data_IF_584224051711
#
_entry.id   IF_584224051711
#
_cell.length_a   1.000
_cell.length_b   1.000
_cell.length_c   1.000
_cell.angle_alpha   90.00
_cell.angle_beta   90.00
_cell.angle_gamma   90.00
#
_symmetry.space_group_name_H-M   'P 1'
#
loop_
_entity.id
_entity.type
_entity.pdbx_description
1 polymer ?
#
# COMPACT_ATOMS: atom_id res chain seq x y z
N UNK A 1 11.39 -8.48 4.12
CA UNK A 1 12.36 -7.78 3.40
C UNK A 1 13.25 -7.60 4.04
N UNK A 2 13.83 -6.29 4.58
CA UNK A 2 14.58 -5.71 5.34
C UNK A 2 15.72 -7.03 5.80
N UNK A 3 14.92 -8.00 6.66
CA UNK A 3 15.82 -8.87 7.41
C UNK A 3 16.62 -9.60 6.39
N UNK A 4 15.75 -10.52 5.30
CA UNK A 4 15.99 -11.13 4.33
C UNK A 4 17.45 -10.58 3.81
N UNK A 5 17.55 -9.24 3.45
CA UNK A 5 18.64 -9.03 3.15
C UNK A 5 19.66 -8.34 3.69
N UNK A 6 19.48 -7.81 4.94
CA UNK A 6 20.58 -7.39 6.25
C UNK A 6 20.99 -8.46 6.75
N UNK A 7 20.65 -9.98 7.34
CA UNK A 7 21.71 -11.06 7.58
C UNK A 7 22.31 -11.55 7.64
N UNK A 8 22.50 -11.99 5.72
CA UNK A 8 23.28 -12.20 5.10
C UNK A 8 24.75 -11.42 5.46
N UNK A 9 24.53 -10.24 5.24
CA UNK A 9 25.83 -9.15 5.15
C UNK A 9 26.16 -8.99 6.55
N UNK A 10 25.63 -9.80 7.24
CA UNK A 10 26.01 -9.68 8.84
C UNK A 10 25.34 -8.41 9.60
N UNK A 11 24.40 -7.99 8.92
CA UNK A 11 23.32 -6.90 9.41
C UNK A 11 22.17 -7.40 10.30
N UNK A 12 21.86 -6.41 11.35
CA UNK A 12 20.73 -6.82 11.86
C UNK A 12 19.85 -5.25 11.86
N UNK A 13 18.38 -5.83 11.63
CA UNK A 13 17.77 -4.86 11.32
C UNK A 13 16.36 -5.01 12.15
N UNK A 14 15.84 -4.11 13.10
CA UNK A 14 14.50 -3.38 14.08
C UNK A 14 13.35 -3.26 13.57
N UNK A 15 12.04 -3.38 13.56
CA UNK A 15 11.07 -2.48 13.43
C UNK A 15 10.55 -2.11 14.55
N UNK A 16 9.95 -0.50 14.44
CA UNK A 16 9.42 0.18 15.39
C UNK A 16 8.63 0.90 15.09
N UNK A 17 7.25 0.19 15.58
CA UNK A 17 5.45 0.69 14.81
C UNK A 17 5.12 1.24 16.29
N UNK A 18 4.44 2.24 15.91
CA UNK A 18 3.49 2.65 16.71
C UNK A 18 2.34 1.90 17.05
N UNK A 19 1.47 1.74 18.34
CA UNK A 19 0.52 0.27 18.38
C UNK A 19 1.06 -0.87 18.92
N UNK A 20 2.42 -0.76 19.07
CA UNK A 20 3.32 -2.35 19.85
C UNK A 20 3.91 -1.55 20.98
N UNK A 21 4.07 -2.54 22.04
CA UNK A 21 4.50 -2.17 23.59
C UNK A 21 5.86 -1.40 22.92
N UNK A 22 6.72 -0.43 23.69
CA UNK A 22 7.28 0.59 23.71
C UNK A 22 8.35 -0.23 24.44
N UNK A 23 7.94 -1.49 25.71
CA UNK A 23 8.81 -1.66 26.64
C UNK A 23 9.42 -2.86 25.94
N UNK A 24 8.93 -3.49 24.59
CA UNK A 24 9.86 -4.58 24.07
C UNK A 24 10.76 -3.83 22.70
N UNK A 25 10.51 -2.91 22.38
CA UNK A 25 11.11 -2.27 21.71
C UNK A 25 12.51 -1.74 21.85
N UNK A 26 12.01 -0.83 22.99
CA UNK A 26 13.15 -0.29 23.53
C UNK A 26 14.15 -1.38 24.56
N UNK A 27 13.81 -2.82 24.32
CA UNK A 27 14.43 -4.27 24.96
C UNK A 27 15.44 -4.19 23.64
N UNK A 28 14.66 -4.36 22.49
CA UNK A 28 15.55 -4.30 20.83
C UNK A 28 16.58 -3.66 20.86
N UNK A 29 16.22 -2.71 21.00
CA UNK A 29 17.21 -1.28 20.69
C UNK A 29 18.38 -1.58 21.58
N UNK A 30 18.65 -2.39 22.83
CA UNK A 30 20.09 -2.57 23.48
C UNK A 30 20.89 -3.28 22.66
N UNK A 31 20.14 -4.32 21.87
CA UNK A 31 21.05 -4.98 20.94
C UNK A 31 21.95 -4.15 19.77
N UNK A 32 21.60 -2.98 19.75
CA UNK A 32 22.66 -2.17 18.94
C UNK A 32 22.44 -2.42 17.39
N UNK A 33 20.88 -2.45 16.97
CA UNK A 33 21.12 -2.94 15.54
C UNK A 33 21.80 -2.05 14.48
N UNK A 34 21.71 -2.24 13.28
CA UNK A 34 22.30 -1.16 12.42
C UNK A 34 21.21 -0.21 11.55
N UNK A 35 20.34 -1.36 11.35
CA UNK A 35 18.97 -0.89 10.43
C UNK A 35 17.95 -0.79 11.49
N UNK A 36 17.36 0.64 11.13
CA UNK A 36 15.84 0.71 12.25
C UNK A 36 15.23 1.42 11.00
N UNK A 37 14.00 0.78 11.44
CA UNK A 37 12.48 0.70 10.85
C UNK A 37 11.54 1.00 11.20
N UNK A 38 10.77 2.43 10.86
CA UNK A 38 10.11 2.91 11.77
C UNK A 38 8.94 3.37 11.51
N UNK A 39 7.63 3.68 12.12
CA UNK A 39 6.87 4.94 11.96
C UNK A 39 7.06 6.40 12.46
N UNK A 40 7.34 7.56 11.39
CA UNK A 40 7.80 8.74 11.92
C UNK A 40 7.86 9.15 13.85
N UNK A 41 6.46 9.03 14.18
CA UNK A 41 6.30 9.32 15.24
C UNK A 41 7.01 8.61 16.32
N UNK A 42 6.72 6.82 16.14
CA UNK A 42 7.62 5.66 17.00
C UNK A 42 9.12 6.60 16.73
N UNK A 43 9.53 6.75 15.89
CA UNK A 43 10.66 6.73 16.13
C UNK A 43 11.45 8.06 16.81
N UNK A 44 10.78 8.86 16.15
CA UNK A 44 10.95 10.36 17.02
C UNK A 44 10.68 10.32 18.71
N UNK A 45 9.72 9.28 18.98
CA UNK A 45 9.67 9.12 20.24
C UNK A 45 10.50 8.40 20.92
N UNK A 46 11.35 7.49 20.19
CA UNK A 46 12.47 6.52 21.05
C UNK A 46 13.22 7.76 21.04
N UNK A 47 13.51 8.53 20.01
CA UNK A 47 14.47 9.50 20.11
C UNK A 47 14.68 10.34 21.40
N UNK A 48 13.30 11.04 21.35
CA UNK A 48 13.06 11.96 23.20
C UNK A 48 13.56 11.45 24.16
N UNK A 49 12.79 9.71 24.06
CA UNK A 49 13.56 9.43 25.31
C UNK A 49 14.74 8.65 25.18
N UNK A 50 15.91 9.54 24.30
CA UNK A 50 17.33 8.95 24.57
C UNK A 50 17.68 7.29 23.92
N UNK A 51 16.81 6.69 23.62
CA UNK A 51 16.76 5.34 23.16
C UNK A 51 17.79 5.23 22.07
N UNK A 52 17.27 6.00 20.72
CA UNK A 52 18.17 5.78 19.50
C UNK A 52 19.66 7.13 20.06
N UNK A 53 20.89 6.77 19.65
CA UNK A 53 22.13 7.52 19.62
C UNK A 53 21.93 7.97 17.85
N UNK A 54 21.45 9.18 17.82
CA UNK A 54 21.13 9.69 16.45
C UNK A 54 22.53 9.93 16.04
N UNK A 55 23.36 10.79 16.73
CA UNK A 55 24.88 10.70 16.32
C UNK A 55 25.35 9.72 15.45
N UNK A 56 25.00 8.78 15.58
CA UNK A 56 25.50 7.12 15.02
C UNK A 56 24.49 6.83 13.51
N UNK A 57 23.84 7.58 13.26
CA UNK A 57 23.24 7.54 12.17
C UNK A 57 23.56 8.31 10.90
N UNK A 58 24.17 7.74 10.12
CA UNK A 58 24.81 8.45 8.63
C UNK A 58 23.52 8.18 7.18
N UNK A 59 22.72 7.83 7.67
CA UNK A 59 22.01 7.66 6.41
C UNK A 59 20.33 7.39 6.78
N UNK A 60 19.66 8.17 6.41
CA UNK A 60 17.88 8.25 5.92
C UNK A 60 17.66 7.63 4.91
N UNK A 61 16.35 6.66 5.55
CA UNK A 61 15.77 6.48 4.07
C UNK A 61 14.40 6.82 4.44
N UNK A 62 13.61 7.82 3.80
CA UNK A 62 11.76 8.56 3.24
C UNK A 62 10.93 7.58 2.47
N UNK A 63 10.80 6.59 2.65
CA UNK A 63 10.31 5.98 1.99
C UNK A 63 8.48 6.04 2.03
N UNK A 64 8.11 5.79 0.60
CA UNK A 64 6.50 6.76 0.71
C UNK A 64 6.58 8.38 0.78
N UNK A 65 7.39 8.99 0.42
CA UNK A 65 8.03 10.31 0.71
C UNK A 65 6.68 11.32 0.63
N UNK A 66 6.00 10.92 -0.42
CA UNK A 66 5.01 11.73 -0.80
C UNK A 66 3.77 11.80 0.13
N UNK A 67 3.76 10.54 1.02
CA UNK A 67 3.36 10.41 1.72
C UNK A 67 3.27 10.89 3.58
N UNK A 68 4.67 11.14 3.64
CA UNK A 68 5.24 11.22 4.80
C UNK A 68 5.12 13.39 4.81
N UNK A 69 4.79 13.90 3.67
CA UNK A 69 4.52 15.24 3.57
C UNK A 69 3.33 15.64 3.52
N UNK A 70 2.30 14.60 4.24
CA UNK A 70 1.05 15.10 5.16
C UNK A 70 1.08 15.40 6.27
N UNK A 71 0.62 16.96 6.64
CA UNK A 71 0.75 17.57 7.82
C UNK A 71 0.96 16.86 9.14
N UNK A 72 0.46 15.76 9.44
CA UNK A 72 0.25 14.59 10.31
C UNK A 72 1.60 13.76 10.57
N UNK A 73 2.31 13.68 8.94
CA UNK A 73 3.62 13.32 9.19
C UNK A 73 4.68 13.65 9.16
N UNK A 74 4.76 15.30 8.55
CA UNK A 74 5.79 15.71 7.87
C UNK A 74 6.33 16.19 9.20
N UNK A 75 5.46 16.76 10.47
CA UNK A 75 6.91 17.44 11.29
C UNK A 75 7.27 16.18 12.25
N UNK A 76 7.09 15.29 12.26
CA UNK A 76 7.85 14.10 13.04
C UNK A 76 9.20 13.94 11.73
N UNK A 77 8.86 14.12 10.69
CA UNK A 77 9.94 13.87 9.63
C UNK A 77 11.21 14.89 9.58
N UNK A 78 10.87 16.46 10.01
CA UNK A 78 11.67 17.40 10.04
C UNK A 78 11.84 17.30 11.63
N UNK A 79 11.63 17.02 12.34
CA UNK A 79 12.11 17.00 13.70
C UNK A 79 13.02 15.88 14.08
N UNK A 80 13.32 14.54 13.24
CA UNK A 80 13.89 13.49 13.10
C UNK A 80 15.27 13.97 12.68
N UNK A 81 15.52 14.86 11.14
CA UNK A 81 16.00 14.76 10.73
C UNK A 81 17.34 16.48 11.50
N UNK A 82 16.85 17.28 12.49
CA UNK A 82 17.08 17.90 13.00
C UNK A 82 17.85 17.41 14.05
N UNK A 83 17.75 16.36 14.30
CA UNK A 83 18.66 15.07 15.04
C UNK A 83 20.16 14.13 14.21
N UNK A 84 19.77 14.33 13.41
CA UNK A 84 20.93 13.64 12.59
C UNK A 84 21.85 14.40 12.37
N UNK A 85 23.44 14.30 12.85
CA UNK A 85 24.76 14.95 12.37
C UNK A 85 24.39 15.71 10.92
N UNK A 86 25.30 16.54 11.15
CA UNK A 86 25.27 17.36 9.38
C UNK A 86 25.73 16.56 8.27
N UNK A 87 26.71 15.71 8.29
CA UNK A 87 27.28 14.86 7.51
C UNK A 87 26.67 13.49 7.40
N UNK A 88 25.51 13.42 6.64
CA UNK A 88 24.65 12.11 6.49
C UNK A 88 23.77 11.76 5.20
N UNK A 89 23.76 11.30 4.59
CA UNK A 89 22.83 10.91 3.50
C UNK A 89 21.59 11.25 3.78
N UNK A 90 20.51 11.67 2.96
CA UNK A 90 19.04 11.42 2.62
C UNK A 90 18.87 10.89 1.40
N UNK A 91 17.98 9.67 1.53
CA UNK A 91 17.52 8.41 0.30
C UNK A 91 15.45 9.09 0.10
N UNK A 92 15.71 9.83 -0.62
CA UNK A 92 13.63 10.34 -1.27
C UNK A 92 13.42 9.28 -2.17
N UNK A 93 12.46 7.81 -1.29
CA UNK A 93 11.68 7.24 -2.22
C UNK A 93 10.36 7.73 -2.50
N UNK A 94 9.47 8.06 -3.59
CA UNK A 94 8.41 7.93 -3.86
C UNK A 94 7.83 8.02 -5.36
N UNK A 95 6.52 7.33 -5.19
CA UNK A 95 5.81 7.07 -6.29
C UNK A 95 5.02 7.83 -7.51
N UNK A 96 5.49 9.36 -7.06
CA UNK A 96 5.30 10.36 -7.66
C UNK A 96 6.44 11.80 -7.79
N UNK A 97 6.27 12.14 -8.70
CA UNK A 97 6.94 13.54 -8.99
C UNK A 97 7.06 14.73 -8.16
N UNK A 98 5.67 14.80 -7.31
CA UNK A 98 4.89 15.87 -6.64
C UNK A 98 6.01 15.63 -5.71
N UNK A 99 7.80 16.09 -5.69
CA UNK A 99 8.31 16.50 -4.59
C UNK A 99 8.62 18.19 -5.02
N UNK A 100 7.91 19.06 -3.67
CA UNK A 100 8.70 20.15 -3.62
C UNK A 100 9.47 20.65 -3.41
N UNK A 101 10.37 21.22 -4.22
CA UNK A 101 12.20 21.77 -4.00
C UNK A 101 12.09 22.01 -3.01
N UNK A 102 11.34 22.54 -1.94
CA UNK A 102 11.82 23.01 -0.65
C UNK A 102 11.74 22.15 0.64
N UNK A 103 11.24 21.16 0.02
CA UNK A 103 11.41 20.16 1.26
C UNK A 103 12.74 19.20 1.20
N UNK A 104 13.64 19.50 -0.13
CA UNK A 104 14.74 18.68 -0.55
C UNK A 104 15.69 19.52 -0.12
N UNK A 105 16.72 18.56 0.45
CA UNK A 105 18.48 19.21 1.26
C UNK A 105 18.87 19.90 -0.17
N UNK A 106 20.12 20.91 -0.32
CA UNK A 106 20.88 21.28 -1.20
C UNK A 106 21.14 20.18 -1.84
N UNK A 107 21.29 20.62 -3.09
CA UNK A 107 22.78 19.17 -4.13
C UNK A 107 21.56 17.91 -3.92
N UNK A 108 20.56 17.58 -3.92
CA UNK A 108 19.51 16.27 -3.96
C UNK A 108 19.90 15.82 -5.80
N UNK A 109 20.18 15.00 -5.93
CA UNK A 109 19.88 14.12 -6.80
C UNK A 109 18.76 13.51 -7.39
N UNK A 110 17.85 13.94 -8.49
CA UNK A 110 16.69 13.27 -8.71
C UNK A 110 16.98 12.22 -9.72
N UNK A 111 16.57 11.14 -9.49
CA UNK A 111 16.74 10.25 -10.46
C UNK A 111 14.99 9.65 -10.87
N UNK A 112 14.65 9.91 -11.60
CA UNK A 112 13.28 9.86 -12.40
C UNK A 112 13.24 8.71 -13.32
N UNK A 113 12.23 7.76 -12.51
CA UNK A 113 12.60 6.22 -13.08
C UNK A 113 11.03 6.36 -13.61
N UNK A 114 9.60 7.02 -13.86
CA UNK A 114 8.91 7.13 -14.13
C UNK A 114 8.40 6.70 -15.86
N UNK A 115 9.72 6.74 -16.45
CA UNK A 115 9.43 6.13 -17.81
C UNK A 115 9.53 4.97 -18.03
N UNK A 116 9.88 4.27 -16.85
CA UNK A 116 10.01 2.72 -17.01
C UNK A 116 8.20 2.57 -16.65
N UNK A 117 7.27 2.66 -17.65
CA UNK A 117 6.39 1.61 -17.32
C UNK A 117 6.39 0.78 -17.17
N UNK A 118 5.76 -0.28 -16.40
CA UNK A 118 5.68 -1.62 -15.71
C UNK A 118 5.02 -1.87 -17.06
N UNK A 119 5.07 -2.45 -18.01
CA UNK A 119 4.25 -2.96 -18.71
C UNK A 119 3.89 -4.42 -18.45
N UNK A 120 4.41 -4.67 -17.25
CA UNK A 120 3.47 -5.98 -16.61
C UNK A 120 2.38 -5.86 -15.98
N UNK A 121 1.40 -4.46 -15.75
CA UNK A 121 0.62 -3.76 -15.46
C UNK A 121 -0.53 -3.69 -16.39
N UNK A 122 -1.74 -4.46 -16.55
CA UNK A 122 -2.90 -4.56 -17.50
C UNK A 122 -3.61 -3.16 -16.59
N UNK A 123 -4.35 -2.41 -17.29
CA UNK A 123 -5.26 -1.50 -16.95
C UNK A 123 -6.60 -1.63 -17.40
N UNK A 124 -7.49 -2.05 -16.91
CA UNK A 124 -8.99 -2.04 -17.57
C UNK A 124 -10.02 -1.49 -16.68
N UNK A 125 -11.51 -1.63 -17.02
CA UNK A 125 -12.64 -1.18 -16.48
C UNK A 125 -13.72 -1.90 -16.69
N UNK A 126 -14.51 -2.04 -15.90
CA UNK A 126 -15.72 -2.39 -15.93
C UNK A 126 -16.99 -1.49 -16.11
N UNK A 127 -17.95 -1.17 -16.71
CA UNK A 127 -19.37 -0.45 -17.17
C UNK A 127 -19.97 -1.44 -16.20
N UNK A 128 -20.94 -0.88 -15.26
CA UNK A 128 -21.91 -1.54 -14.22
C UNK A 128 -23.20 -0.81 -13.72
N UNK A 129 -24.22 -0.98 -13.41
CA UNK A 129 -25.14 -0.01 -12.67
C UNK A 129 -24.16 0.17 -11.24
N UNK A 130 -24.52 1.20 -10.38
CA UNK A 130 -23.85 1.52 -9.08
C UNK A 130 -24.56 0.13 -8.06
N UNK A 131 -25.89 -0.08 -8.15
CA UNK A 131 -26.55 -1.15 -7.47
C UNK A 131 -26.39 -2.40 -8.33
N UNK A 132 -25.69 -2.79 -9.17
CA UNK A 132 -25.07 -3.87 -9.25
C UNK A 132 -23.75 -4.83 -9.15
N UNK A 133 -22.90 -3.76 -8.78
CA UNK A 133 -21.45 -3.63 -8.57
C UNK A 133 -20.91 -4.78 -7.35
N UNK A 134 -21.97 -4.46 -5.97
CA UNK A 134 -21.71 -5.60 -5.39
C UNK A 134 -21.77 -7.32 -5.89
N UNK A 135 -23.00 -7.81 -6.88
CA UNK A 135 -22.86 -8.91 -7.42
C UNK A 135 -22.31 -9.22 -8.51
N UNK A 136 -21.51 -7.80 -8.87
CA UNK A 136 -20.21 -8.24 -9.90
C UNK A 136 -19.43 -8.54 -8.94
N UNK A 137 -18.94 -8.04 -7.77
CA UNK A 137 -17.78 -8.80 -7.02
C UNK A 137 -17.84 -9.90 -6.14
N UNK A 138 -19.40 -10.21 -6.37
CA UNK A 138 -19.71 -11.95 -6.20
C UNK A 138 -19.73 -12.80 -7.05
N UNK A 139 -19.67 -12.02 -8.61
CA UNK A 139 -19.72 -13.58 -9.64
C UNK A 139 -17.19 -13.27 -9.43
N UNK A 140 -17.10 -12.41 -9.49
CA UNK A 140 -15.94 -12.62 -9.17
C UNK A 140 -15.29 -13.45 -8.25
N UNK A 141 -15.67 -13.72 -7.12
CA UNK A 141 -15.16 -14.56 -5.46
C UNK A 141 -15.86 -16.06 -6.14
N UNK A 142 -16.84 -15.64 -7.18
CA UNK A 142 -17.14 -16.90 -7.86
C UNK A 142 -16.44 -17.60 -8.99
N UNK A 143 -15.06 -17.18 -9.36
CA UNK A 143 -14.22 -17.83 -10.80
C UNK A 143 -12.83 -17.93 -9.98
N UNK A 144 -12.77 -19.81 -10.06
CA UNK A 144 -12.07 -20.53 -9.59
C UNK A 144 -10.62 -19.77 -9.77
N UNK A 145 -10.12 -19.69 -8.56
CA UNK A 145 -8.64 -19.50 -8.05
C UNK A 145 -8.55 -18.18 -8.04
N UNK A 146 -9.45 -16.99 -8.53
CA UNK A 146 -9.83 -15.60 -8.18
C UNK A 146 -9.20 -15.35 -6.69
N UNK A 147 -8.33 -14.57 -7.13
CA UNK A 147 -7.85 -13.28 -5.85
C UNK A 147 -7.43 -11.83 -6.41
N UNK A 148 -8.59 -11.21 -5.44
CA UNK A 148 -8.42 -9.79 -5.62
C UNK A 148 -8.61 -8.60 -4.40
N UNK A 149 -7.87 -7.50 -4.72
CA UNK A 149 -7.52 -6.95 -3.54
C UNK A 149 -8.38 -6.07 -3.94
N UNK A 150 -9.81 -5.65 -3.21
CA UNK A 150 -10.69 -4.44 -3.52
C UNK A 150 -10.63 -3.13 -2.92
N UNK A 151 -10.41 -2.14 -3.44
CA UNK A 151 -10.23 -0.79 -2.52
C UNK A 151 -11.59 0.13 -3.03
N UNK A 152 -11.92 0.19 -1.61
CA UNK A 152 -13.05 1.50 -1.39
C UNK A 152 -12.17 2.97 -0.74
N UNK A 153 -13.18 4.22 -1.59
CA UNK A 153 -13.16 5.20 -0.84
C UNK A 153 -13.36 5.74 0.63
N UNK A 154 -14.51 5.06 1.01
CA UNK A 154 -14.98 5.06 2.30
C UNK A 154 -15.12 3.61 3.35
N UNK A 155 -15.25 3.65 4.14
CA UNK A 155 -14.85 2.47 5.42
C UNK A 155 -16.65 2.14 5.69
N UNK A 156 -17.79 2.65 5.17
CA UNK A 156 -18.72 2.73 5.16
C UNK A 156 -19.11 1.57 4.18
N UNK A 157 -19.17 1.93 3.15
CA UNK A 157 -19.56 1.47 1.75
C UNK A 157 -18.77 0.09 1.97
N UNK A 158 -17.70 -0.19 2.38
CA UNK A 158 -16.57 -1.30 2.58
C UNK A 158 -17.57 -2.24 3.52
N UNK A 159 -17.80 -1.45 4.93
CA UNK A 159 -18.58 -2.30 5.71
C UNK A 159 -19.72 -2.74 4.92
N UNK A 160 -20.79 -2.01 4.56
CA UNK A 160 -21.95 -2.60 3.87
C UNK A 160 -21.61 -3.23 2.64
N UNK A 161 -21.23 -3.44 1.91
CA UNK A 161 -20.80 -4.62 0.64
C UNK A 161 -19.85 -5.34 1.59
N UNK A 162 -19.37 -5.66 2.46
CA UNK A 162 -18.65 -7.13 3.13
C UNK A 162 -19.61 -7.88 3.87
N UNK A 163 -20.81 -7.12 4.26
CA UNK A 163 -22.21 -7.64 4.46
C UNK A 163 -22.79 -8.06 3.55
N UNK A 164 -23.42 -7.33 2.51
CA UNK A 164 -23.58 -8.39 1.41
C UNK A 164 -23.40 -9.34 0.98
N UNK A 165 -21.68 -9.07 0.86
CA UNK A 165 -21.07 -10.18 0.23
C UNK A 165 -21.18 -11.74 0.65
N UNK A 166 -21.05 -11.67 2.09
CA UNK A 166 -21.10 -12.68 3.25
C UNK A 166 -22.58 -13.67 3.31
N UNK A 167 -23.58 -11.96 3.41
CA UNK A 167 -24.77 -12.71 3.31
C UNK A 167 -25.09 -13.83 2.15
N UNK A 168 -24.46 -13.33 0.97
CA UNK A 168 -24.52 -14.19 -0.68
C UNK A 168 -23.44 -14.94 -0.73
N UNK A 169 -22.59 -15.85 0.20
CA UNK A 169 -22.00 -16.54 0.55
C UNK A 169 -20.67 -16.36 -0.74
N UNK A 170 -20.55 -15.01 -0.90
CA UNK A 170 -19.11 -14.66 -0.96
C UNK A 170 -18.06 -14.90 -0.11
N UNK A 171 -16.65 -15.40 -0.57
CA UNK A 171 -15.39 -15.49 0.34
C UNK A 171 -14.85 -13.77 0.28
N UNK A 172 -15.18 -13.27 1.01
CA UNK A 172 -14.77 -11.90 1.50
C UNK A 172 -14.31 -11.36 2.71
N UNK A 173 -13.30 -10.77 2.97
CA UNK A 173 -13.37 -10.46 4.12
C UNK A 173 -12.45 -9.26 3.67
N UNK A 174 -12.86 -8.00 4.90
CA UNK A 174 -11.96 -6.39 5.11
C UNK A 174 -11.04 -6.86 6.31
N UNK A 175 -9.91 -5.88 5.74
CA UNK A 175 -9.41 -4.95 6.68
C UNK A 175 -9.39 -4.46 7.42
N UNK A 176 -10.29 -4.28 8.41
CA UNK A 176 -10.35 -2.77 9.17
C UNK A 176 -9.20 -2.40 10.14
N UNK A 177 -9.86 -1.08 10.62
CA UNK A 177 -8.29 -0.58 10.63
C UNK A 177 -7.81 -1.04 12.74
N UNK A 178 -9.30 -1.41 13.15
CA UNK A 178 -9.07 -2.32 14.74
C UNK A 178 -8.87 -3.39 14.87
N UNK A 179 -8.54 -4.09 13.68
CA UNK A 179 -8.33 -5.70 13.36
C UNK A 179 -6.67 -5.80 14.37
N UNK A 180 -6.70 -6.36 14.98
CA UNK A 180 -4.94 -6.75 16.00
C UNK A 180 -4.84 -7.18 15.29
N UNK A 181 -3.14 -7.02 15.07
CA UNK A 181 -2.52 -8.20 14.26
C UNK A 181 -2.33 -9.08 14.45
N UNK A 182 -2.30 -9.95 15.33
CA UNK A 182 -2.50 -11.16 14.94
C UNK A 182 -3.69 -11.63 14.04
N UNK A 183 -4.82 -11.12 13.93
CA UNK A 183 -6.20 -11.67 12.95
C UNK A 183 -5.62 -11.03 11.67
N UNK A 184 -5.08 -10.12 11.67
CA UNK A 184 -4.68 -9.58 10.57
C UNK A 184 -3.72 -10.08 9.50
N UNK A 185 -2.58 -11.19 10.28
CA UNK A 185 -1.71 -12.24 10.09
C UNK A 185 -2.95 -13.04 9.28
N UNK A 186 -3.57 -13.51 9.99
CA UNK A 186 -4.32 -15.22 9.62
C UNK A 186 -5.32 -14.42 8.43
N UNK A 187 -5.81 -13.45 8.50
CA UNK A 187 -6.75 -13.08 7.28
C UNK A 187 -5.48 -13.17 5.84
N UNK A 188 -4.16 -12.54 6.50
CA UNK A 188 -3.34 -12.51 4.95
C UNK A 188 -2.94 -13.74 4.61
N UNK A 189 -2.68 -14.68 5.55
CA UNK A 189 -2.37 -15.77 5.38
C UNK A 189 -3.94 -16.48 5.12
N UNK A 190 -4.44 -16.52 5.01
CA UNK A 190 -5.66 -17.31 4.21
C UNK A 190 -6.36 -16.36 2.92
N UNK A 191 -5.83 -15.52 2.95
CA UNK A 191 -5.95 -14.98 1.57
C UNK A 191 -5.02 -15.25 0.50
N UNK A 192 -3.43 -15.60 0.99
CA UNK A 192 -2.64 -16.09 0.35
C UNK A 192 -2.79 -17.64 -0.08
N UNK A 193 -3.48 -18.61 0.89
CA UNK A 193 -3.58 -19.85 0.84
C UNK A 193 -5.08 -20.35 -0.11
N UNK A 194 -5.61 -19.21 -0.99
CA UNK A 194 -6.58 -19.15 -1.54
C UNK A 194 -7.98 -19.05 -0.77
N UNK A 195 -7.87 -19.29 0.45
CA UNK A 195 -9.33 -19.38 1.13
C UNK A 195 -10.40 -18.20 1.25
N UNK A 196 -9.77 -17.13 0.95
CA UNK A 196 -10.38 -15.95 0.68
C UNK A 196 -10.12 -15.36 -0.90
N UNK A 197 -11.55 -15.26 -1.47
CA UNK A 197 -11.11 -14.65 -3.13
C UNK A 197 -11.03 -12.82 -3.13
N UNK A 198 -11.51 -12.62 -1.89
CA UNK A 198 -11.93 -10.88 -2.04
C UNK A 198 -11.24 -10.45 -1.10
N UNK A 199 -10.03 -9.31 -0.41
CA UNK A 199 -10.03 -8.93 0.47
C UNK A 199 -10.19 -7.15 -0.30
N UNK A 200 -11.14 -7.10 1.10
CA UNK A 200 -11.46 -5.66 0.96
C UNK A 200 -10.60 -4.56 2.18
N UNK A 201 -9.99 -3.49 1.47
CA UNK A 201 -9.87 -2.22 1.83
C UNK A 201 -9.83 -1.08 1.58
N UNK A 202 -9.41 0.31 2.21
CA UNK A 202 -9.51 1.34 2.27
C UNK A 202 -7.58 1.91 1.61
N UNK A 203 -7.38 2.52 0.77
CA UNK A 203 -5.68 3.26 0.84
C UNK A 203 -5.29 3.04 1.81
N UNK A 204 -5.59 3.71 3.18
CA UNK A 204 -5.23 3.57 4.59
C UNK A 204 -4.81 2.32 5.15
N UNK A 205 -6.11 1.19 4.59
CA UNK A 205 -5.59 -0.06 5.19
C UNK A 205 -5.17 -1.10 4.69
N UNK A 206 -4.67 -0.88 3.43
CA UNK A 206 -4.14 -1.46 2.32
C UNK A 206 -2.51 -0.88 2.02
N UNK A 207 -2.05 0.15 2.96
CA UNK A 207 -0.84 0.26 2.85
C UNK A 207 0.05 -0.14 3.75
N UNK A 208 0.97 -0.94 3.30
CA UNK A 208 2.19 -1.94 4.12
C UNK A 208 1.54 -3.03 3.89
N UNK A 209 0.68 -3.40 3.26
CA UNK A 209 0.36 -4.58 3.17
C UNK A 209 1.45 -5.50 1.85
N UNK A 210 2.11 -6.29 2.23
CA UNK A 210 2.84 -7.18 1.02
C UNK A 210 2.21 -8.31 0.88
N UNK A 211 1.55 -8.34 0.03
CA UNK A 211 1.02 -9.34 -1.04
C UNK A 211 2.03 -10.03 -1.56
N UNK A 212 2.45 -11.39 -1.73
CA UNK A 212 3.19 -11.63 -2.96
C UNK A 212 2.30 -12.05 -3.94
N UNK A 213 2.67 -12.21 -5.06
CA UNK A 213 1.84 -12.34 -6.45
C UNK A 213 0.15 -12.19 -6.09
N UNK A 214 -0.29 -10.66 -5.66
CA UNK A 214 -1.41 -10.57 -5.92
C UNK A 214 -1.63 -10.40 -7.45
N UNK A 215 -2.39 -11.27 -8.47
CA UNK A 215 -2.68 -10.80 -9.81
C UNK A 215 -3.59 -10.01 -10.05
N UNK A 216 -4.67 -9.50 -9.05
CA UNK A 216 -6.07 -8.39 -9.26
C UNK A 216 -5.83 -7.69 -8.48
N UNK A 217 -5.94 -6.28 -9.06
CA UNK A 217 -6.63 -5.03 -8.05
C UNK A 217 -7.74 -4.92 -8.15
N UNK A 218 -9.24 -4.36 -7.88
CA UNK A 218 -9.91 -3.83 -7.92
C UNK A 218 -10.37 -2.53 -7.66
N UNK A 219 -10.78 -1.43 -8.06
CA UNK A 219 -10.98 0.05 -7.65
C UNK A 219 -12.82 -0.58 -7.85
N UNK A 220 -13.63 -0.41 -6.47
CA UNK A 220 -14.92 -0.41 -6.28
C UNK A 220 -15.40 1.12 -6.70
N UNK A 221 -14.57 2.03 -6.55
CA UNK A 221 -15.05 3.42 -6.41
C UNK A 221 -13.37 3.98 -6.70
N UNK A 222 -13.74 4.61 -7.99
CA UNK A 222 -12.68 5.55 -8.74
C UNK A 222 -11.52 5.93 -7.50
N UNK A 223 -10.41 5.77 -8.12
CA UNK A 223 -9.48 6.65 -7.06
C UNK A 223 -9.57 8.46 -7.19
N UNK A 224 -9.93 8.97 -5.92
CA UNK A 224 -9.75 10.07 -6.06
C UNK A 224 -8.83 10.89 -6.88
N UNK A 225 -8.10 10.77 -6.87
CA UNK A 225 -6.36 11.43 -7.89
C UNK A 225 -5.75 9.79 -8.36
N UNK A 226 -4.45 10.75 -9.39
CA UNK A 226 -3.82 9.54 -9.95
C UNK A 226 -2.71 9.10 -8.99
N UNK A 227 -2.10 9.63 -7.99
CA UNK A 227 -1.37 9.19 -7.34
C UNK A 227 -1.97 8.33 -6.00
N UNK A 228 -3.45 8.07 -5.50
CA UNK A 228 -4.19 7.21 -5.15
C UNK A 228 -4.14 6.24 -6.11
N UNK A 229 -4.37 6.48 -7.64
CA UNK A 229 -4.68 5.20 -8.52
C UNK A 229 -3.32 4.53 -8.22
N UNK A 230 -2.33 5.21 -9.06
CA UNK A 230 -0.81 4.72 -9.12
C UNK A 230 -0.48 3.90 -7.80
N UNK A 231 -0.60 4.29 -7.05
CA UNK A 231 -0.41 3.22 -5.33
C UNK A 231 -1.19 2.39 -5.34
N UNK A 232 -2.80 2.47 -5.60
CA UNK A 232 -3.27 0.49 -5.56
C UNK A 232 -3.35 0.07 -6.16
N UNK A 233 -2.92 0.58 -7.83
CA UNK A 233 -1.87 -0.30 -8.80
C UNK A 233 -0.62 -0.95 -8.48
N UNK A 234 0.31 -0.22 -7.93
CA UNK A 234 1.94 -0.89 -7.46
C UNK A 234 1.46 -1.95 -6.22
N UNK A 235 -0.02 -2.16 -5.78
CA UNK A 235 -0.07 -3.53 -5.27
C UNK A 235 -0.02 -4.92 -6.02
N UNK A 236 -0.11 -4.87 -7.37
CA UNK A 236 0.03 -6.13 -8.51
C UNK A 236 1.39 -5.84 -9.29
N UNK A 237 1.39 -6.60 -10.25
CA UNK A 237 2.66 -6.51 -10.84
C UNK A 237 3.91 -6.50 -10.42
N UNK A 238 4.25 -6.88 -9.08
CA UNK A 238 5.38 -6.50 -8.62
C UNK A 238 6.51 -7.68 -8.85
N UNK A 239 7.45 -7.24 -8.89
CA UNK A 239 9.32 -8.12 -9.52
C UNK A 239 8.65 -8.95 -10.67
N UNK A 240 8.47 -8.31 -11.51
CA UNK A 240 8.11 -8.49 -13.03
C UNK A 240 7.26 -9.90 -13.12
N UNK A 241 6.33 -10.02 -11.83
CA UNK A 241 5.25 -10.65 -12.34
C UNK A 241 3.87 -10.10 -13.22
N UNK A 242 3.10 -10.27 -14.21
CA UNK A 242 2.12 -9.68 -14.60
C UNK A 242 0.76 -9.19 -13.48
N UNK A 243 0.02 -8.51 -13.90
CA UNK A 243 -0.84 -7.93 -12.80
C UNK A 243 -1.79 -6.99 -13.24
N UNK A 244 -3.08 -7.21 -12.86
CA UNK A 244 -4.25 -6.13 -13.75
C UNK A 244 -5.12 -5.14 -12.40
N UNK A 245 -5.55 -4.11 -13.00
CA UNK A 245 -6.15 -3.10 -12.10
C UNK A 245 -7.46 -2.89 -13.02
N UNK A 246 -8.57 -3.55 -12.57
CA UNK A 246 -9.95 -3.23 -13.04
C UNK A 246 -10.97 -2.37 -12.46
N UNK A 247 -11.07 -1.83 -12.69
CA UNK A 247 -12.08 -0.33 -11.90
C UNK A 247 -13.43 -0.36 -12.46
N UNK A 248 -13.83 -0.33 -11.25
CA UNK A 248 -15.63 -0.62 -11.52
C UNK A 248 -15.80 1.28 -12.13
N UNK A 249 -16.44 1.29 -13.42
CA UNK A 249 -17.10 2.75 -13.74
C UNK A 249 -19.00 2.48 -13.56
N UNK A 250 -19.22 3.23 -13.30
CA UNK A 250 -20.55 3.56 -12.73
C UNK A 250 -21.00 4.77 -13.57
N UNK A 251 -20.56 6.03 -13.85
CA UNK A 251 -20.73 7.16 -14.69
C UNK A 251 -19.87 7.04 -15.75
N UNK A 252 -20.11 8.31 -16.91
CA UNK A 252 -19.78 8.46 -17.72
C UNK A 252 -18.05 9.11 -17.23
N UNK A 253 -18.22 9.96 -16.40
CA UNK A 253 -17.39 10.81 -15.78
C UNK A 253 -16.39 10.33 -15.12
N UNK A 254 -16.77 8.74 -14.46
CA UNK A 254 -15.49 8.02 -13.83
C UNK A 254 -14.91 7.76 -14.92
N UNK A 255 -15.09 7.27 -16.21
CA UNK A 255 -14.60 7.00 -17.18
C UNK A 255 -13.57 8.04 -17.69
N UNK A 256 -14.10 9.47 -17.65
CA UNK A 256 -13.64 10.53 -17.77
C UNK A 256 -12.39 9.94 -17.20
N UNK A 257 -12.23 10.51 -15.96
CA UNK A 257 -11.50 10.41 -14.98
C UNK A 257 -10.27 9.09 -14.60
N UNK A 258 -10.83 8.18 -14.89
CA UNK A 258 -9.86 6.97 -15.49
C UNK A 258 -8.91 7.04 -16.26
N UNK A 259 -9.27 7.53 -18.26
CA UNK A 259 -8.63 7.79 -18.51
C UNK A 259 -7.55 8.58 -18.66
N UNK A 260 -7.50 9.60 -17.21
CA UNK A 260 -6.58 10.82 -17.07
C UNK A 260 -5.39 10.05 -16.29
N UNK A 261 -5.92 8.70 -16.05
CA UNK A 261 -5.06 7.90 -14.89
C UNK A 261 -3.99 6.86 -15.04
N UNK A 262 -4.40 6.20 -16.20
CA UNK A 262 -4.36 5.22 -17.10
C UNK A 262 -4.74 4.80 -18.54
N UNK A 263 -4.36 4.09 -19.72
CA UNK A 263 -4.78 3.68 -20.72
C UNK A 263 -5.48 2.62 -20.53
N UNK A 264 -6.82 2.79 -20.36
CA UNK A 264 -7.28 1.60 -19.96
C UNK A 264 -8.21 0.56 -21.38
N UNK A 265 -8.44 -0.60 -21.03
CA UNK A 265 -9.37 -1.58 -21.88
C UNK A 265 -10.57 -1.65 -21.58
N UNK A 266 -11.80 -1.84 -22.49
CA UNK A 266 -13.18 -2.43 -21.44
C UNK A 266 -13.02 -4.22 -21.37
N UNK A 267 -13.31 -4.79 -20.47
CA UNK A 267 -13.61 -5.83 -19.66
C UNK A 267 -15.08 -6.12 -19.53
N UNK A 268 -15.19 -7.60 -19.94
CA UNK A 268 -17.10 -8.11 -19.81
C UNK A 268 -16.45 -9.06 -19.41
N UNK A 269 -17.37 -9.66 -18.12
CA UNK A 269 -17.45 -10.48 -17.92
C UNK A 269 -18.44 -11.78 -17.80
N UNK A 270 -18.13 -12.75 -19.02
CA UNK A 270 -19.13 -13.77 -19.34
C UNK A 270 -19.01 -15.15 -19.01
N UNK A 271 -19.50 -16.09 -18.70
CA UNK A 271 -19.44 -17.32 -18.73
C UNK A 271 -18.06 -17.59 -16.93
N UNK A 272 -17.85 -16.57 -16.36
CA UNK A 272 -17.11 -16.52 -15.22
C UNK A 272 -15.51 -16.38 -15.51
N UNK A 273 -15.54 -16.19 -17.32
CA UNK A 273 -14.27 -15.58 -17.44
C UNK A 273 -14.46 -13.93 -18.19
N UNK A 274 -13.23 -13.94 -18.16
CA UNK A 274 -12.78 -11.60 -18.29
C UNK A 274 -12.51 -11.90 -19.58
N UNK A 275 -13.43 -11.19 -20.43
CA UNK A 275 -12.82 -11.22 -22.18
C UNK A 275 -12.69 -9.53 -22.39
N UNK A 276 -11.88 -9.02 -23.04
CA UNK A 276 -11.42 -7.78 -23.58
C UNK A 276 -12.38 -7.84 -24.82
N UNK A 277 -12.93 -6.32 -24.69
CA UNK A 277 -13.78 -5.83 -25.62
C UNK A 277 -13.34 -4.87 -27.23
#
# INVERSE_FOLDING_TARGET
VTKQWAEPLGLTAQLFLSGSSQKRQIERLKKGPEILIGTPGRVFELIKLKKIKMMNVNTIVLDEFDELLSDSQYHFVTKISHHVPRDHQMIYISATNKIDDQVLVENTIVYDLSDQELDTIKHYYISVDKRNRVELLRKFSNIPDFRGLVFFNSLSDLGATEERLQFNGASAVSLASDINVKFRKVILEKFKNHEISLLLGTDLLARGIDIENLEVVINFDIPRDREAYTHRAGRTGRMGNEGSVISLVTHPEDLKKLKKFAKVSELVLKNQELHEK
#
